data_IF_963508046963
#
_entry.id   IF_963508046963
#
_cell.length_a   1.000
_cell.length_b   1.000
_cell.length_c   1.000
_cell.angle_alpha   90.00
_cell.angle_beta   90.00
_cell.angle_gamma   90.00
#
_symmetry.space_group_name_H-M   'P 1'
#
loop_
_entity.id
_entity.type
_entity.pdbx_description
1 polymer ?
#
# COMPACT_ATOMS: atom_id res chain seq x y z
N UNK A 1 -12.46 14.30 -18.23
CA UNK A 1 -12.40 14.54 -19.59
C UNK A 1 -10.99 14.53 -20.38
N UNK A 2 -10.05 13.41 -20.84
CA UNK A 2 -8.93 14.17 -21.24
C UNK A 2 -8.95 15.61 -22.19
N UNK A 3 -7.82 16.19 -21.84
CA UNK A 3 -8.16 17.50 -22.60
C UNK A 3 -7.71 17.20 -23.99
N UNK A 4 -8.58 17.73 -25.07
CA UNK A 4 -8.28 17.78 -26.67
C UNK A 4 -6.59 18.06 -27.20
N UNK A 5 -5.76 18.52 -26.14
CA UNK A 5 -4.40 18.75 -26.03
C UNK A 5 -3.87 17.61 -25.76
N UNK A 6 -3.90 16.97 -25.52
CA UNK A 6 -2.98 15.80 -24.48
C UNK A 6 -2.28 15.30 -25.46
N UNK A 7 -0.89 15.01 -25.52
CA UNK A 7 0.24 14.71 -26.58
C UNK A 7 0.70 13.30 -25.98
N UNK A 8 0.89 13.55 -24.76
CA UNK A 8 1.08 12.09 -23.64
C UNK A 8 0.77 11.63 -21.98
N UNK A 9 1.20 10.93 -22.04
CA UNK A 9 1.45 10.37 -20.84
C UNK A 9 2.09 10.13 -19.56
N UNK A 10 2.35 9.77 -18.57
CA UNK A 10 3.24 9.54 -17.94
C UNK A 10 3.24 9.15 -16.34
N UNK A 11 3.49 7.81 -16.07
CA UNK A 11 2.83 7.26 -14.66
C UNK A 11 3.73 6.92 -13.17
N UNK A 12 3.53 7.54 -12.26
CA UNK A 12 4.85 7.14 -11.43
C UNK A 12 4.10 6.54 -10.34
N UNK A 13 4.46 5.84 -9.93
CA UNK A 13 4.26 5.15 -8.81
C UNK A 13 4.32 5.37 -7.12
N UNK A 14 3.34 5.66 -6.83
CA UNK A 14 3.88 6.41 -5.11
C UNK A 14 3.81 5.78 -4.10
N UNK A 15 3.82 4.11 -3.61
CA UNK A 15 3.81 3.43 -2.93
C UNK A 15 5.33 3.45 -1.60
N UNK A 16 6.53 3.73 -3.00
CA UNK A 16 7.45 4.07 -2.01
C UNK A 16 7.54 5.24 -1.03
N UNK A 17 6.51 5.83 -0.98
CA UNK A 17 6.49 7.07 -0.37
C UNK A 17 6.11 6.45 1.56
N UNK A 18 5.35 5.56 1.26
CA UNK A 18 4.76 5.22 2.63
C UNK A 18 5.88 4.47 3.17
N UNK A 19 6.97 4.37 3.05
CA UNK A 19 8.47 4.26 3.65
C UNK A 19 8.91 5.46 3.89
N UNK A 20 8.62 6.73 3.51
CA UNK A 20 9.35 8.19 3.43
C UNK A 20 10.42 7.98 2.26
N UNK A 21 10.48 7.49 1.56
CA UNK A 21 11.92 7.02 0.44
C UNK A 21 11.93 7.82 -0.63
N UNK A 22 12.95 8.01 -1.26
CA UNK A 22 12.97 9.03 -2.15
C UNK A 22 12.97 8.54 -3.49
N UNK A 23 12.01 8.83 -4.49
CA UNK A 23 10.93 8.04 -5.62
C UNK A 23 11.99 8.70 -6.51
N UNK A 24 13.06 8.04 -7.50
CA UNK A 24 13.68 8.95 -8.36
C UNK A 24 13.50 7.40 -9.65
N UNK A 25 13.02 8.07 -10.67
CA UNK A 25 12.08 7.28 -11.45
C UNK A 25 12.65 7.50 -12.87
N UNK A 26 12.70 6.90 -14.15
CA UNK A 26 12.75 7.29 -15.56
C UNK A 26 11.99 6.85 -16.13
N UNK A 27 10.89 6.92 -16.55
CA UNK A 27 9.45 6.84 -16.73
C UNK A 27 9.46 7.12 -18.03
N UNK A 28 8.70 6.03 -19.31
CA UNK A 28 8.25 6.35 -20.79
C UNK A 28 7.38 7.81 -20.74
N UNK A 29 7.23 8.31 -21.24
CA UNK A 29 6.11 9.21 -21.82
C UNK A 29 5.78 8.54 -23.34
N UNK A 30 4.51 8.14 -23.00
CA UNK A 30 3.53 7.53 -23.68
C UNK A 30 2.31 8.09 -24.53
N UNK A 31 2.16 8.33 -26.32
CA UNK A 31 1.07 8.62 -26.51
C UNK A 31 0.18 7.76 -26.59
N UNK A 32 -1.27 8.08 -26.98
CA UNK A 32 -2.64 6.99 -27.06
C UNK A 32 -2.23 6.33 -27.76
N UNK A 33 -1.15 5.95 -28.89
CA UNK A 33 -0.95 4.80 -29.51
C UNK A 33 0.06 3.98 -29.08
N UNK A 34 -0.05 3.99 -27.60
CA UNK A 34 1.13 3.61 -26.61
C UNK A 34 3.10 3.86 -27.42
N UNK A 35 3.27 4.51 -28.16
CA UNK A 35 4.54 4.62 -28.67
C UNK A 35 5.32 5.90 -27.77
N UNK A 36 6.18 5.36 -27.21
CA UNK A 36 7.25 5.91 -26.40
C UNK A 36 7.78 7.84 -27.15
N UNK A 37 7.01 8.12 -27.01
CA UNK A 37 7.49 9.95 -27.15
C UNK A 37 9.11 10.72 -26.77
N UNK A 38 9.20 9.98 -25.51
CA UNK A 38 10.78 10.53 -24.62
C UNK A 38 10.87 9.56 -23.22
N UNK A 39 11.21 9.60 -22.09
CA UNK A 39 11.77 9.75 -21.00
C UNK A 39 11.42 10.87 -20.15
N UNK A 40 10.46 10.66 -19.56
CA UNK A 40 10.45 11.78 -17.85
C UNK A 40 10.97 11.08 -16.96
N UNK A 41 11.90 12.42 -16.39
CA UNK A 41 12.81 11.80 -14.80
C UNK A 41 11.97 12.56 -13.62
N UNK A 42 11.38 11.69 -12.92
CA UNK A 42 10.63 12.26 -11.84
C UNK A 42 11.54 11.81 -10.45
N UNK A 43 11.51 12.71 -9.94
CA UNK A 43 12.24 12.63 -8.60
C UNK A 43 11.28 13.71 -7.44
N UNK A 44 10.71 12.70 -6.85
CA UNK A 44 9.63 12.74 -5.60
C UNK A 44 10.75 12.69 -4.32
N UNK A 45 11.01 14.14 -3.57
CA UNK A 45 11.37 13.67 -2.11
C UNK A 45 10.17 14.32 -1.38
N UNK A 46 10.00 13.15 -0.14
CA UNK A 46 9.87 13.50 0.87
C UNK A 46 10.53 13.95 2.25
N UNK A 47 10.23 15.08 3.09
CA UNK A 47 10.99 15.70 3.96
C UNK A 47 9.76 15.78 4.80
N UNK A 48 10.42 15.94 6.57
CA UNK A 48 9.30 16.63 7.53
C UNK A 48 10.09 17.80 7.91
N UNK A 49 10.92 18.97 7.14
CA UNK A 49 10.95 19.92 7.33
C UNK A 49 10.74 20.76 5.76
N UNK A 50 10.32 22.09 6.14
CA UNK A 50 10.34 23.19 5.11
C UNK A 50 11.72 22.69 4.14
N UNK A 51 12.03 22.20 3.25
CA UNK A 51 13.49 22.72 2.41
C UNK A 51 13.36 23.62 1.35
N UNK A 52 13.29 24.79 1.68
CA UNK A 52 13.53 25.64 0.53
C UNK A 52 14.66 24.93 -0.76
N UNK A 53 14.36 24.36 -1.73
CA UNK A 53 15.06 24.26 -2.62
C UNK A 53 15.37 25.00 -3.60
N UNK A 54 16.50 25.82 -3.47
CA UNK A 54 16.90 26.44 -4.39
C UNK A 54 17.84 25.28 -5.70
N UNK A 55 17.44 26.11 -6.85
CA UNK A 55 18.10 24.89 -7.79
C UNK A 55 19.59 25.66 -7.83
N UNK A 56 20.33 24.23 -7.75
CA UNK A 56 21.90 24.35 -7.94
C UNK A 56 22.53 23.07 -8.33
N UNK A 57 22.85 22.57 -9.53
CA UNK A 57 23.72 21.59 -9.41
C UNK A 57 24.50 20.91 -8.74
N UNK A 58 24.30 19.42 -9.32
CA UNK A 58 25.21 18.55 -8.28
C UNK A 58 25.00 18.14 -7.24
N UNK A 59 24.36 16.88 -6.79
CA UNK A 59 24.94 15.63 -6.05
C UNK A 59 23.93 16.46 -4.48
N UNK A 60 23.76 15.42 -3.98
CA UNK A 60 23.06 14.91 -2.33
C UNK A 60 22.62 16.53 -1.59
N UNK A 61 21.29 16.60 -2.09
CA UNK A 61 20.86 17.89 -1.29
C UNK A 61 20.48 17.16 0.63
N UNK A 62 21.08 16.71 1.21
CA UNK A 62 20.29 16.36 2.72
C UNK A 62 19.29 17.15 3.39
N UNK A 63 18.26 16.71 2.52
CA UNK A 63 17.09 16.41 3.45
C UNK A 63 17.10 15.41 4.36
N UNK A 64 16.82 15.19 5.39
CA UNK A 64 17.00 14.51 6.52
C UNK A 64 15.96 13.24 6.26
N UNK A 65 16.36 12.18 6.27
CA UNK A 65 15.81 10.15 6.30
C UNK A 65 14.90 9.78 4.61
N UNK A 66 14.97 10.43 3.83
CA UNK A 66 14.52 9.60 2.80
C UNK A 66 15.42 8.66 2.46
N UNK A 67 15.46 7.29 2.58
CA UNK A 67 16.30 6.12 1.96
C UNK A 67 15.59 6.30 0.46
N UNK A 68 17.08 5.51 -0.37
CA UNK A 68 16.48 5.77 -1.40
C UNK A 68 16.54 4.36 -1.58
N UNK A 69 15.05 4.23 -2.93
CA UNK A 69 14.52 3.10 -3.32
C UNK A 69 15.20 1.98 -3.14
N UNK A 70 14.91 0.86 -2.79
CA UNK A 70 16.18 -0.70 -3.20
C UNK A 70 15.82 -0.71 -4.28
N UNK A 71 16.76 -1.47 -5.50
CA UNK A 71 16.46 -1.84 -7.01
C UNK A 71 15.50 -2.49 -6.91
N UNK A 72 15.23 -3.86 -5.82
CA UNK A 72 14.59 -5.04 -5.80
C UNK A 72 13.18 -4.82 -5.29
N UNK A 73 12.36 -4.09 -6.51
CA UNK A 73 11.01 -3.41 -5.99
C UNK A 73 10.03 -4.01 -5.38
N UNK A 74 10.18 -5.29 -5.41
CA UNK A 74 9.08 -6.98 -4.79
C UNK A 74 9.46 -7.23 -3.37
N UNK A 75 10.43 -6.64 -2.79
CA UNK A 75 10.72 -6.76 -1.27
C UNK A 75 10.25 -5.53 -0.55
N UNK A 76 9.36 -4.55 -1.11
CA UNK A 76 8.34 -3.88 -0.06
C UNK A 76 7.16 -4.91 0.65
N UNK A 77 7.62 -5.80 1.38
CA UNK A 77 6.60 -6.06 1.99
C UNK A 77 5.95 -5.68 2.67
N UNK A 78 5.02 -5.90 3.35
CA UNK A 78 3.48 -5.21 4.62
C UNK A 78 4.02 -5.31 5.62
N UNK A 79 5.11 -5.87 6.20
CA UNK A 79 5.87 -5.93 7.73
C UNK A 79 6.07 -4.59 7.80
N UNK A 80 6.97 -3.84 6.69
CA UNK A 80 7.68 -2.88 7.36
C UNK A 80 6.94 -1.76 7.63
N UNK A 81 7.26 -0.65 8.97
CA UNK A 81 6.66 0.16 9.75
C UNK A 81 6.53 1.14 8.36
N UNK A 82 5.14 1.60 8.50
CA UNK A 82 4.46 2.62 7.41
C UNK A 82 5.13 3.88 8.23
N UNK A 83 5.84 4.60 7.98
CA UNK A 83 6.75 5.94 8.31
C UNK A 83 5.90 6.77 8.33
N UNK A 84 5.11 6.86 7.07
CA UNK A 84 3.91 7.75 6.86
C UNK A 84 2.77 8.09 7.74
N UNK A 85 2.37 6.09 7.90
CA UNK A 85 1.58 6.69 9.19
C UNK A 85 1.87 7.65 10.67
N UNK A 86 3.26 6.94 10.80
CA UNK A 86 3.46 7.25 12.16
C UNK A 86 3.45 8.83 12.19
N UNK A 87 3.55 9.70 11.28
CA UNK A 87 3.52 11.17 10.99
C UNK A 87 2.34 12.05 10.90
N UNK A 88 1.17 10.72 11.20
CA UNK A 88 -0.47 11.47 11.07
C UNK A 88 -0.38 12.95 11.78
N UNK A 89 -0.96 13.59 11.09
CA UNK A 89 -1.57 15.17 11.96
C UNK A 89 -0.13 16.25 12.03
N UNK A 90 0.70 15.58 11.27
CA UNK A 90 2.18 16.30 10.97
C UNK A 90 2.09 16.99 9.05
N UNK A 91 2.40 18.22 8.96
CA UNK A 91 3.22 18.09 7.61
C UNK A 91 4.29 17.53 7.03
N UNK A 92 4.19 17.10 5.94
CA UNK A 92 5.08 16.47 5.04
C UNK A 92 4.75 17.31 3.76
N UNK A 93 6.71 17.39 3.42
CA UNK A 93 6.78 18.59 2.23
C UNK A 93 6.93 17.24 1.19
N UNK A 94 6.76 17.72 -0.28
CA UNK A 94 7.00 16.80 -1.42
C UNK A 94 7.16 17.79 -2.16
N UNK A 95 8.95 17.87 -2.75
CA UNK A 95 9.45 18.01 -3.54
C UNK A 95 9.69 17.17 -4.92
N UNK A 96 9.29 17.98 -6.12
CA UNK A 96 8.40 16.96 -7.28
C UNK A 96 9.41 17.48 -8.63
N UNK A 97 10.59 17.02 -9.00
CA UNK A 97 11.37 17.11 -9.79
C UNK A 97 11.00 17.03 -11.11
N UNK A 98 10.80 17.56 -12.13
CA UNK A 98 10.89 16.87 -13.34
C UNK A 98 11.46 16.97 -14.63
N UNK A 99 12.11 16.51 -15.15
CA UNK A 99 12.67 16.75 -16.60
C UNK A 99 12.70 15.77 -17.65
N UNK A 100 12.70 16.48 -19.14
CA UNK A 100 12.49 15.49 -20.24
C UNK A 100 14.05 14.99 -20.55
N UNK A 101 14.05 13.69 -21.01
CA UNK A 101 15.55 13.56 -21.50
C UNK A 101 15.14 13.25 -22.50
N UNK A 102 15.31 14.47 -23.89
CA UNK A 102 15.44 14.50 -24.88
C UNK A 102 16.25 13.39 -25.94
N UNK A 103 17.53 12.97 -24.89
CA UNK A 103 18.58 12.14 -25.85
C UNK A 103 18.52 11.32 -26.59
N UNK A 104 17.48 10.74 -25.80
CA UNK A 104 16.72 9.08 -26.09
C UNK A 104 15.75 9.12 -27.22
N UNK A 105 15.03 10.03 -27.69
CA UNK A 105 13.58 9.91 -28.31
C UNK A 105 13.92 9.86 -29.63
N UNK A 106 12.96 9.02 -30.18
CA UNK A 106 13.00 8.78 -31.61
C UNK A 106 12.08 9.86 -32.61
N UNK A 107 11.13 10.49 -31.12
CA UNK A 107 10.01 11.25 -32.18
C UNK A 107 10.04 12.69 -32.13
N UNK A 108 9.82 13.13 -33.48
CA UNK A 108 10.23 13.95 -34.09
C UNK A 108 9.39 15.60 -33.37
N UNK A 109 8.15 15.36 -32.57
CA UNK A 109 7.55 16.06 -32.35
C UNK A 109 8.35 16.56 -30.98
N UNK A 110 8.68 16.32 -30.37
CA UNK A 110 9.67 16.72 -29.26
C UNK A 110 11.36 17.23 -29.12
N UNK A 111 11.40 16.94 -30.84
CA UNK A 111 12.72 17.27 -31.55
C UNK A 111 12.91 18.64 -32.14
N UNK A 112 11.26 18.70 -32.57
CA UNK A 112 10.56 19.92 -33.36
C UNK A 112 10.44 21.39 -32.58
N UNK A 113 9.65 21.08 -31.93
CA UNK A 113 9.15 22.12 -31.18
C UNK A 113 9.92 22.35 -29.96
N UNK A 114 9.82 23.63 -29.32
CA UNK A 114 10.83 24.10 -28.47
C UNK A 114 10.31 23.64 -27.30
N UNK A 115 11.40 23.72 -26.24
CA UNK A 115 10.54 22.77 -24.34
C UNK A 115 9.70 23.84 -23.94
N UNK A 116 9.23 25.13 -25.09
CA UNK A 116 8.43 25.95 -24.11
C UNK A 116 6.92 26.00 -24.78
N UNK A 117 6.79 25.01 -25.92
CA UNK A 117 5.24 24.72 -26.63
C UNK A 117 4.88 23.69 -25.73
N UNK A 118 5.41 22.89 -25.03
CA UNK A 118 4.84 21.93 -23.79
C UNK A 118 4.60 22.50 -22.86
N UNK A 119 3.06 22.16 -21.81
CA UNK A 119 3.51 21.91 -20.08
C UNK A 119 2.82 20.53 -20.14
N UNK A 120 3.40 20.28 -18.52
CA UNK A 120 3.00 19.36 -18.05
C UNK A 120 1.88 19.69 -16.86
N UNK A 121 0.75 18.89 -16.90
CA UNK A 121 -0.14 18.56 -15.71
C UNK A 121 0.06 17.81 -15.12
N UNK A 122 -0.26 18.00 -13.55
CA UNK A 122 -0.48 16.84 -12.87
C UNK A 122 -1.25 17.34 -10.88
N UNK A 123 -2.11 16.09 -11.13
CA UNK A 123 -2.74 16.59 -9.71
C UNK A 123 -1.78 15.48 -8.61
N UNK A 124 -1.43 16.24 -7.27
CA UNK A 124 -1.04 15.40 -6.20
C UNK A 124 -1.49 15.31 -4.96
N UNK A 125 -2.61 14.15 -4.88
CA UNK A 125 -3.97 14.10 -3.74
C UNK A 125 -4.92 15.31 -3.99
N UNK A 126 -5.41 15.26 -3.05
CA UNK A 126 -6.46 16.77 -2.90
C UNK A 126 -6.44 17.93 -3.50
N UNK A 127 -5.17 18.37 -4.42
CA UNK A 127 -5.04 19.46 -5.10
C UNK A 127 -5.84 20.14 -6.22
N UNK A 128 -5.35 21.19 -6.75
CA UNK A 128 -6.45 21.08 -8.29
C UNK A 128 -5.01 20.81 -9.22
N UNK A 129 -5.65 20.28 -10.11
CA UNK A 129 -4.54 20.48 -11.40
C UNK A 129 -3.70 21.30 -11.51
N UNK A 130 -2.46 21.35 -11.54
CA UNK A 130 -1.36 22.71 -11.83
C UNK A 130 -0.58 22.33 -13.08
N UNK A 131 -0.65 22.97 -13.59
CA UNK A 131 0.25 23.24 -15.03
C UNK A 131 1.75 23.98 -14.78
N UNK A 132 2.50 23.10 -15.39
CA UNK A 132 3.40 23.60 -15.32
C UNK A 132 4.67 23.58 -16.69
N UNK A 133 5.64 24.22 -16.41
CA UNK A 133 7.01 24.02 -17.47
C UNK A 133 7.39 22.39 -17.46
N UNK A 134 8.14 21.82 -18.66
CA UNK A 134 8.18 20.47 -18.82
C UNK A 134 8.86 20.43 -17.81
N UNK A 135 10.05 21.44 -17.97
CA UNK A 135 11.35 21.39 -16.81
C UNK A 135 11.10 22.10 -15.70
N UNK A 136 10.31 21.03 -14.57
CA UNK A 136 10.23 22.39 -13.28
C UNK A 136 10.45 22.04 -11.94
N UNK A 137 10.89 22.35 -10.77
CA UNK A 137 10.92 22.20 -9.36
C UNK A 137 9.66 22.79 -9.13
N UNK A 138 8.86 22.11 -8.06
CA UNK A 138 7.97 22.12 -7.10
C UNK A 138 7.89 21.57 -5.75
N UNK A 139 7.10 22.06 -4.86
CA UNK A 139 7.39 21.81 -3.42
C UNK A 139 5.70 22.06 -2.89
N UNK A 140 5.35 20.75 -2.59
CA UNK A 140 4.29 20.39 -2.25
C UNK A 140 3.86 20.44 -0.13
N UNK A 141 3.30 21.21 0.55
CA UNK A 141 2.59 21.21 1.47
C UNK A 141 1.75 20.34 2.10
N UNK A 142 2.12 18.94 2.18
CA UNK A 142 0.68 17.85 2.53
C UNK A 142 0.45 17.94 4.12
N UNK A 143 -0.77 17.79 4.55
CA UNK A 143 -0.89 17.29 6.46
C UNK A 143 -1.38 15.48 5.94
N UNK A 144 -0.68 15.58 6.66
CA UNK A 144 -0.61 13.67 6.65
C UNK A 144 -1.47 13.30 7.51
N UNK A 145 -2.20 12.38 6.87
CA UNK A 145 -4.10 12.07 7.21
C UNK A 145 -4.23 10.09 6.48
N UNK A 146 -4.96 9.73 7.16
CA UNK A 146 -5.16 8.64 6.82
C UNK A 146 -5.27 8.61 5.23
N UNK A 147 -6.42 9.39 4.91
CA UNK A 147 -6.36 9.43 2.94
C UNK A 147 -5.68 9.39 2.49
N UNK A 148 -4.47 10.34 2.87
CA UNK A 148 -2.74 10.85 2.21
C UNK A 148 -2.30 9.13 2.52
N UNK A 149 -2.23 8.48 3.47
CA UNK A 149 -1.29 6.95 3.30
C UNK A 149 -2.08 5.88 2.24
N UNK A 150 -3.82 5.69 2.04
CA UNK A 150 -4.82 5.13 1.47
C UNK A 150 -3.95 5.59 -0.14
N UNK A 151 -4.21 6.93 -0.51
CA UNK A 151 -3.97 7.98 -1.96
C UNK A 151 -2.03 7.01 -2.02
N UNK A 152 -1.25 7.62 -1.57
CA UNK A 152 -0.05 6.87 -1.81
C UNK A 152 0.20 5.16 -2.09
N UNK A 153 -0.92 4.39 -1.27
CA UNK A 153 -0.90 3.01 -1.40
C UNK A 153 -1.62 2.46 -2.39
N UNK A 154 -2.48 3.14 -3.18
CA UNK A 154 -3.14 2.25 -3.76
C UNK A 154 -3.00 3.29 -5.16
N UNK A 155 -2.25 4.60 -5.21
CA UNK A 155 -2.55 5.22 -6.40
C UNK A 155 -1.43 5.64 -7.15
N UNK A 156 -1.12 5.84 -8.32
CA UNK A 156 -0.18 6.39 -9.09
C UNK A 156 -0.54 8.12 -9.34
N UNK A 157 0.91 8.75 -9.72
CA UNK A 157 0.85 9.90 -10.05
C UNK A 157 1.14 10.26 -11.33
N UNK A 158 0.09 10.75 -11.93
CA UNK A 158 -0.24 10.62 -13.37
C UNK A 158 0.00 11.92 -13.65
N UNK A 159 1.04 12.07 -14.68
CA UNK A 159 1.76 13.47 -15.93
C UNK A 159 1.20 13.62 -16.91
N UNK A 160 0.39 14.51 -17.56
CA UNK A 160 0.38 14.70 -19.06
C UNK A 160 0.71 15.89 -19.30
N UNK A 161 1.57 15.57 -20.54
CA UNK A 161 1.83 16.75 -21.56
C UNK A 161 0.84 17.23 -22.38
N UNK A 162 1.18 18.65 -21.99
CA UNK A 162 -0.28 19.42 -23.09
C UNK A 162 0.61 19.94 -24.07
N UNK A 163 0.51 20.81 -25.15
CA UNK A 163 0.70 21.29 -26.24
C UNK A 163 0.06 22.63 -26.04
N UNK A 164 0.89 23.81 -25.82
CA UNK A 164 0.26 24.87 -25.62
C UNK A 164 0.37 26.13 -26.85
N UNK A 165 0.77 25.10 -27.84
CA UNK A 165 0.89 25.43 -29.39
C UNK A 165 -0.94 25.70 -30.22
N UNK A 166 -1.39 25.12 -29.10
CA UNK A 166 -2.56 25.54 -30.13
C UNK A 166 -3.48 26.37 -30.18
N UNK A 167 -3.14 27.36 -28.62
CA UNK A 167 -4.31 28.51 -28.60
C UNK A 167 -4.25 29.55 -29.46
N UNK A 168 -3.04 29.69 -30.35
CA UNK A 168 -2.78 30.92 -31.53
C UNK A 168 -3.34 30.77 -32.92
N UNK A 169 -4.41 29.70 -33.05
CA UNK A 169 -4.56 29.56 -34.35
C UNK A 169 -6.03 29.60 -34.78
N UNK A 170 -6.98 30.31 -33.96
CA UNK A 170 -8.17 30.71 -33.85
C UNK A 170 -8.82 32.23 -33.97
N UNK A 171 -8.18 32.73 -34.54
CA UNK A 171 -8.35 34.11 -34.89
C UNK A 171 -7.31 34.71 -36.64
N UNK A 172 -8.26 35.13 -36.93
CA UNK A 172 -8.35 35.39 -38.48
C UNK A 172 -8.17 34.17 -39.92
N UNK A 173 -8.83 33.46 -40.29
CA UNK A 173 -8.84 33.52 -41.69
C UNK A 173 -10.41 33.86 -42.47
N UNK A 174 -10.56 34.47 -43.64
CA UNK A 174 -11.80 35.26 -44.01
C UNK A 174 -12.75 33.93 -45.14
N UNK A 175 -13.57 34.06 -45.27
CA UNK A 175 -13.97 33.29 -45.72
C UNK A 175 -13.79 32.92 -47.44
N UNK A 176 -14.12 32.03 -47.86
CA UNK A 176 -14.26 31.59 -49.01
C UNK A 176 -15.39 30.30 -49.22
N UNK A 177 -16.56 30.82 -49.78
CA UNK A 177 -17.60 29.69 -50.45
C UNK A 177 -17.19 29.16 -51.77
N UNK A 178 -17.76 28.05 -51.44
CA UNK A 178 -17.71 27.12 -53.15
C UNK A 178 -18.67 26.10 -53.10
N UNK A 179 -20.11 26.17 -53.74
CA UNK A 179 -20.84 25.31 -54.32
C UNK A 179 -20.87 23.79 -54.28
N UNK A 180 -22.36 23.74 -53.86
CA UNK A 180 -22.56 22.25 -53.79
C UNK A 180 -23.33 21.87 -54.92
N UNK A 181 -22.69 20.37 -55.36
CA UNK A 181 -22.92 19.51 -56.72
C UNK A 181 -23.60 18.63 -55.99
N UNK A 182 -25.15 18.26 -56.57
CA UNK A 182 -25.80 17.27 -55.77
C UNK A 182 -25.56 15.70 -55.95
N UNK A 183 -24.04 15.77 -56.68
CA UNK A 183 -23.74 14.09 -56.78
C UNK A 183 -23.17 13.90 -55.87
N UNK A 184 -22.60 14.97 -55.03
CA UNK A 184 -21.48 14.82 -53.55
C UNK A 184 -22.36 13.61 -51.93
N UNK A 185 -23.96 14.34 -52.54
CA UNK A 185 -24.66 13.67 -50.77
C UNK A 185 -24.93 12.67 -51.22
N UNK A 186 -25.42 11.97 -52.32
CA UNK A 186 -25.39 10.22 -52.38
C UNK A 186 -24.38 9.59 -51.52
N UNK A 187 -22.97 9.83 -51.76
CA UNK A 187 -21.73 9.31 -51.87
C UNK A 187 -21.26 9.90 -49.87
N UNK A 188 -21.62 10.81 -49.49
CA UNK A 188 -21.71 11.08 -48.01
C UNK A 188 -22.84 10.31 -47.16
N UNK A 189 -23.93 10.19 -47.59
CA UNK A 189 -25.18 9.26 -47.44
C UNK A 189 -24.50 7.93 -46.97
N UNK A 190 -23.79 7.13 -47.79
CA UNK A 190 -23.40 5.81 -47.99
C UNK A 190 -22.28 5.85 -47.05
N UNK A 191 -20.92 6.86 -47.26
CA UNK A 191 -19.99 7.09 -45.80
C UNK A 191 -20.47 6.92 -44.45
N UNK A 192 -21.94 7.89 -44.38
CA UNK A 192 -22.59 8.43 -43.10
C UNK A 192 -23.47 6.62 -42.39
N UNK A 193 -23.95 5.97 -43.28
CA UNK A 193 -24.50 4.65 -43.02
C UNK A 193 -23.36 3.59 -42.79
N UNK A 194 -21.95 3.64 -43.17
CA UNK A 194 -20.95 3.18 -43.39
C UNK A 194 -20.72 3.01 -42.02
N UNK A 195 -20.18 4.53 -41.72
CA UNK A 195 -19.83 4.68 -40.31
C UNK A 195 -20.73 4.43 -39.29
N UNK A 196 -22.47 4.32 -39.45
CA UNK A 196 -23.09 3.92 -38.64
C UNK A 196 -22.99 2.24 -38.34
N UNK A 197 -22.93 1.98 -39.14
CA UNK A 197 -22.72 0.22 -39.02
C UNK A 197 -21.69 -0.23 -38.40
N UNK A 198 -20.28 0.31 -38.55
CA UNK A 198 -18.84 0.34 -37.65
C UNK A 198 -19.22 0.25 -36.71
N UNK A 199 -19.36 1.83 -36.06
CA UNK A 199 -19.79 1.86 -35.04
C UNK A 199 -21.00 0.69 -34.26
N UNK A 200 -22.11 0.43 -34.75
CA UNK A 200 -22.94 -0.85 -34.41
C UNK A 200 -22.28 -1.89 -34.01
N UNK A 201 -21.23 -2.23 -34.84
CA UNK A 201 -20.37 -3.63 -34.55
C UNK A 201 -19.68 -3.70 -33.03
N UNK A 202 -18.79 -2.37 -33.40
CA UNK A 202 -17.99 -1.81 -32.65
C UNK A 202 -18.93 -2.04 -30.70
N UNK A 203 -20.22 -1.08 -30.98
CA UNK A 203 -21.22 -1.82 -29.54
C UNK A 203 -21.45 -2.77 -29.44
N UNK A 204 -21.83 -3.43 -30.28
CA UNK A 204 -21.87 -5.01 -30.18
C UNK A 204 -20.40 -6.02 -30.01
N UNK A 205 -19.74 -5.85 -29.89
CA UNK A 205 -18.30 -6.05 -29.84
C UNK A 205 -17.79 -5.99 -28.24
N UNK A 206 -18.01 -4.60 -28.04
CA UNK A 206 -17.39 -4.16 -26.40
C UNK A 206 -18.28 -4.54 -25.47
N UNK A 207 -19.92 -4.97 -26.10
CA UNK A 207 -21.04 -5.55 -25.18
C UNK A 207 -20.73 -6.84 -24.88
N UNK A 208 -20.34 -7.77 -25.74
CA UNK A 208 -19.44 -9.06 -25.54
C UNK A 208 -18.27 -8.91 -24.92
N UNK A 209 -17.43 -8.64 -25.17
CA UNK A 209 -16.40 -8.34 -24.50
C UNK A 209 -16.76 -7.71 -22.99
N UNK A 210 -17.35 -7.03 -22.25
CA UNK A 210 -17.77 -7.03 -21.21
C UNK A 210 -18.57 -7.61 -20.44
N UNK A 211 -19.46 -8.71 -21.49
CA UNK A 211 -20.11 -9.46 -20.59
C UNK A 211 -18.66 -10.99 -20.23
N UNK A 212 -17.82 -10.97 -21.02
CA UNK A 212 -16.99 -11.55 -20.61
C UNK A 212 -16.32 -11.29 -19.91
N UNK A 213 -16.00 -10.35 -19.46
CA UNK A 213 -14.84 -9.77 -18.42
C UNK A 213 -16.07 -9.88 -17.06
N UNK A 214 -16.88 -9.18 -16.82
CA UNK A 214 -17.90 -9.59 -15.94
C UNK A 214 -18.26 -11.03 -15.56
N UNK A 215 -17.94 -12.01 -16.57
CA UNK A 215 -18.17 -13.68 -16.12
C UNK A 215 -16.74 -13.93 -15.69
N UNK A 216 -15.55 -13.12 -16.14
CA UNK A 216 -14.44 -13.63 -15.23
C UNK A 216 -14.48 -12.64 -14.08
N UNK A 217 -14.73 -11.70 -13.72
CA UNK A 217 -14.59 -11.04 -12.59
C UNK A 217 -15.67 -11.44 -11.41
N UNK A 218 -16.96 -12.77 -12.09
CA UNK A 218 -18.06 -13.15 -11.20
C UNK A 218 -17.18 -14.21 -10.42
N UNK A 219 -16.41 -14.93 -11.29
CA UNK A 219 -15.39 -15.99 -11.36
C UNK A 219 -14.50 -16.39 -10.25
N UNK A 220 -13.53 -14.92 -10.36
CA UNK A 220 -12.36 -14.10 -9.72
C UNK A 220 -12.94 -14.45 -8.48
N UNK A 221 -14.39 -13.70 -7.64
CA UNK A 221 -14.98 -13.37 -6.62
C UNK A 221 -15.46 -14.18 -6.44
N UNK A 222 -15.88 -15.43 -7.09
CA UNK A 222 -16.08 -16.94 -6.50
C UNK A 222 -15.07 -17.70 -5.80
N UNK A 223 -13.70 -17.82 -6.52
CA UNK A 223 -12.19 -18.24 -5.51
C UNK A 223 -12.08 -17.27 -4.69
N UNK A 224 -11.67 -15.91 -4.77
CA UNK A 224 -12.17 -14.95 -3.00
C UNK A 224 -12.55 -15.37 -2.35
N UNK A 225 -13.80 -15.88 -2.43
CA UNK A 225 -15.19 -16.21 -1.55
C UNK A 225 -14.73 -17.29 -0.75
N UNK A 226 -14.03 -18.58 -1.74
CA UNK A 226 -13.59 -19.85 -1.24
C UNK A 226 -12.81 -19.71 -0.45
N UNK A 227 -11.17 -19.10 -0.93
CA UNK A 227 -9.83 -18.56 0.02
C UNK A 227 -10.65 -18.00 1.83
N UNK A 228 -11.45 -16.79 1.34
CA UNK A 228 -12.10 -16.72 2.22
C UNK A 228 -12.85 -17.82 3.43
N UNK A 229 -13.48 -18.20 2.83
CA UNK A 229 -13.53 -19.33 4.04
C UNK A 229 -12.68 -20.29 4.24
N UNK A 230 -11.52 -20.91 3.46
CA UNK A 230 -10.60 -21.63 3.98
C UNK A 230 -9.82 -21.13 5.49
N UNK A 231 -9.61 -19.75 4.79
CA UNK A 231 -9.00 -19.17 5.93
C UNK A 231 -9.76 -19.12 7.13
N UNK A 232 -10.83 -18.35 7.44
CA UNK A 232 -11.99 -18.70 8.59
C UNK A 232 -11.61 -20.29 9.00
N UNK A 233 -12.13 -21.03 8.27
CA UNK A 233 -12.16 -22.25 8.60
C UNK A 233 -10.72 -22.94 9.84
N UNK A 234 -9.41 -22.40 9.03
CA UNK A 234 -8.55 -22.28 9.67
C UNK A 234 -7.95 -21.47 10.96
N UNK A 235 -8.83 -20.24 10.48
CA UNK A 235 -8.66 -19.35 12.44
C UNK A 235 -9.62 -20.21 13.13
N UNK A 236 -10.71 -20.59 13.08
CA UNK A 236 -11.24 -21.18 13.80
C UNK A 236 -10.93 -22.53 14.55
N UNK A 237 -10.21 -23.25 13.46
CA UNK A 237 -9.59 -24.60 14.03
C UNK A 237 -8.20 -24.58 14.97
N UNK A 238 -7.73 -23.09 14.86
CA UNK A 238 -6.48 -22.82 16.15
C UNK A 238 -7.08 -22.24 16.97
N UNK A 239 -7.98 -21.45 16.86
CA UNK A 239 -8.77 -20.82 18.14
C UNK A 239 -8.77 -22.55 19.11
N UNK A 240 -9.85 -23.26 18.60
CA UNK A 240 -10.17 -24.43 19.18
C UNK A 240 -8.92 -24.94 19.72
N UNK A 241 -7.73 -25.48 18.66
CA UNK A 241 -6.81 -25.74 19.60
C UNK A 241 -6.00 -24.98 20.49
N UNK A 242 -6.14 -23.53 20.34
CA UNK A 242 -5.63 -23.09 21.95
C UNK A 242 -5.73 -23.21 23.17
N UNK A 243 -7.81 -23.01 22.99
CA UNK A 243 -8.76 -23.55 23.95
C UNK A 243 -8.13 -24.07 24.58
N UNK A 244 -8.20 -25.70 23.66
CA UNK A 244 -7.85 -27.00 24.29
C UNK A 244 -6.63 -26.77 24.93
N UNK A 245 -5.56 -26.58 24.18
CA UNK A 245 -4.25 -26.28 25.24
C UNK A 245 -4.13 -25.67 26.29
N UNK A 246 -4.76 -24.45 26.20
CA UNK A 246 -4.94 -23.60 27.23
C UNK A 246 -6.07 -24.22 28.85
N UNK A 247 -6.98 -24.97 28.52
CA UNK A 247 -7.65 -26.16 29.55
C UNK A 247 -6.52 -27.41 29.68
N UNK A 248 -5.84 -27.70 29.03
CA UNK A 248 -4.99 -28.81 29.59
C UNK A 248 -4.12 -28.44 30.33
N UNK A 249 -3.32 -27.13 30.31
CA UNK A 249 -1.89 -26.68 30.99
C UNK A 249 -2.77 -26.48 32.21
N UNK A 250 -4.24 -25.50 32.33
CA UNK A 250 -4.99 -25.83 33.61
C UNK A 250 -4.98 -26.50 34.60
N UNK A 251 -5.37 -28.04 33.71
CA UNK A 251 -5.59 -29.21 34.47
C UNK A 251 -3.98 -29.87 35.15
N UNK A 252 -2.95 -29.57 34.15
CA UNK A 252 -1.71 -29.95 34.10
C UNK A 252 -1.14 -29.00 35.73
N UNK A 253 -1.54 -27.62 35.84
CA UNK A 253 -1.05 -27.15 37.01
C UNK A 253 -1.92 -27.26 38.20
N UNK A 254 -3.68 -27.64 38.07
CA UNK A 254 -3.98 -28.27 39.33
C UNK A 254 -3.80 -29.45 39.51
N UNK A 255 -3.04 -30.58 39.03
CA UNK A 255 -2.88 -31.55 39.38
C UNK A 255 -1.35 -31.62 40.17
N UNK A 256 -0.60 -30.51 39.00
CA UNK A 256 0.74 -30.42 40.23
C UNK A 256 0.87 -29.94 41.98
N UNK A 257 -0.34 -29.02 42.00
CA UNK A 257 -0.71 -28.28 42.85
C UNK A 257 -1.38 -29.49 44.16
N UNK A 258 -1.84 -30.57 43.64
CA UNK A 258 -2.66 -31.14 44.50
C UNK A 258 -1.72 -32.40 45.04
N UNK A 259 -0.30 -32.61 43.77
CA UNK A 259 0.63 -33.64 44.03
C UNK A 259 1.44 -32.68 45.23
N UNK A 260 1.79 -31.73 45.34
CA UNK A 260 2.73 -30.77 46.08
C UNK A 260 1.52 -30.83 47.40
N UNK A 261 0.35 -30.78 47.20
CA UNK A 261 -0.79 -30.68 48.98
C UNK A 261 -0.27 -32.20 49.67
N UNK A 262 -0.15 -33.33 49.15
CA UNK A 262 -0.67 -34.41 49.20
C UNK A 262 1.34 -34.85 49.69
N UNK A 263 2.26 -34.34 48.80
CA UNK A 263 3.34 -34.57 49.44
C UNK A 263 3.84 -33.63 51.00
N UNK A 264 3.17 -32.14 51.36
CA UNK A 264 3.35 -31.61 52.53
C UNK A 264 2.46 -32.29 53.42
N UNK A 265 1.45 -33.31 53.32
CA UNK A 265 0.46 -34.41 54.44
C UNK A 265 1.27 -35.25 54.49
N UNK A 266 1.92 -36.09 53.37
CA UNK A 266 2.75 -37.13 53.55
C UNK A 266 4.15 -36.97 54.66
N UNK A 267 4.64 -35.81 54.27
CA UNK A 267 5.74 -35.18 55.16
C UNK A 267 5.16 -34.61 56.34
N UNK A 268 4.00 -34.34 56.72
CA UNK A 268 3.41 -34.07 58.03
C UNK A 268 3.29 -35.72 59.10
N UNK A 269 2.46 -36.48 58.16
CA UNK A 269 2.07 -37.80 58.62
C UNK A 269 3.99 -38.36 58.85
N UNK A 270 4.58 -38.47 58.55
CA UNK A 270 5.59 -39.32 58.57
C UNK A 270 6.57 -38.61 59.92
N UNK A 271 6.68 -36.98 60.14
CA UNK A 271 6.83 -36.71 60.82
C UNK A 271 6.23 -36.73 62.67
N UNK A 272 4.91 -36.82 62.43
CA UNK A 272 3.94 -37.22 63.55
C UNK A 272 4.25 -39.03 63.73
N UNK A 273 4.94 -39.75 63.06
CA UNK A 273 5.16 -41.24 63.24
C UNK A 273 6.20 -40.92 63.68
N UNK A 274 7.57 -40.36 63.31
CA UNK A 274 9.14 -40.48 64.28
C UNK A 274 8.84 -39.83 65.48
N UNK A 275 7.92 -38.67 65.71
CA UNK A 275 8.00 -38.21 66.85
C UNK A 275 7.11 -39.07 67.75
N UNK A 276 6.10 -40.04 67.33
CA UNK A 276 5.73 -40.68 68.35
C UNK A 276 6.67 -42.22 68.50
N UNK A 277 7.18 -42.46 67.32
CA UNK A 277 7.91 -43.92 67.79
C UNK A 277 9.23 -43.13 68.47
N UNK A 278 9.48 -41.96 68.53
CA UNK A 278 11.14 -40.62 69.40
C UNK A 278 10.39 -41.35 71.19
N UNK A 279 8.91 -41.10 71.05
CA UNK A 279 8.36 -40.87 72.69
C UNK A 279 8.26 -42.55 72.99
N UNK A 280 8.06 -43.53 72.40
CA UNK A 280 8.03 -44.85 72.29
C UNK A 280 9.08 -45.21 72.97
N UNK A 281 10.58 -44.89 72.37
CA UNK A 281 11.72 -45.27 72.46
C UNK A 281 12.40 -44.89 73.82
N UNK A 282 11.92 -43.51 73.86
CA UNK A 282 12.08 -43.08 75.72
C UNK A 282 11.51 -43.51 76.74
N UNK A 283 10.07 -43.90 76.25
CA UNK A 283 9.57 -44.50 77.72
C UNK A 283 10.14 -45.93 77.68
N UNK A 284 10.99 -46.92 76.84
CA UNK A 284 11.38 -48.48 76.78
C UNK A 284 12.91 -48.23 77.30
N UNK A 285 13.32 -46.90 77.22
CA UNK A 285 14.92 -46.66 77.29
C UNK A 285 15.13 -46.06 78.97
N UNK A 286 13.99 -45.84 79.36
CA UNK A 286 13.98 -45.49 80.76
C UNK A 286 13.62 -46.34 82.00
N UNK A 287 15.02 -47.31 82.34
CA UNK A 287 14.01 -48.57 83.65
C UNK A 287 13.58 -48.21 84.78
N UNK A 288 13.66 -46.56 85.32
CA UNK A 288 13.19 -46.05 86.31
C UNK A 288 11.74 -44.77 85.82
N UNK A 289 10.99 -45.43 85.75
CA UNK A 289 9.55 -45.19 86.11
C UNK A 289 9.29 -45.65 87.43
N UNK A 290 9.28 -44.27 88.18
CA UNK A 290 8.90 -45.14 89.90
C UNK A 290 7.36 -45.59 89.84
N UNK A 291 7.19 -46.54 90.55
CA UNK A 291 5.80 -47.26 90.97
C UNK A 291 4.93 -45.69 91.42
N UNK A 292 3.93 -45.51 90.78
CA UNK A 292 2.77 -44.83 90.72
C UNK A 292 1.94 -45.44 91.14
N UNK A 293 1.58 -45.24 92.72
CA UNK A 293 0.59 -45.61 93.68
C UNK A 293 -0.97 -46.33 93.25
N UNK A 294 -0.52 -47.57 94.20
CA UNK A 294 -2.13 -48.07 94.35
C UNK A 294 -2.60 -47.02 94.86
N UNK A 295 -3.93 -46.94 94.43
CA UNK A 295 -5.39 -46.86 95.10
C UNK A 295 -5.79 -47.41 96.16
N UNK A 296 -5.40 -47.02 97.46
CA UNK A 296 -6.09 -47.82 98.83
C UNK A 296 -7.78 -46.96 98.99
N UNK A 297 -8.68 -47.85 98.53
CA UNK A 297 -10.26 -47.63 98.78
C UNK A 297 -10.09 -47.87 100.44
N UNK A 298 -10.49 -46.62 101.47
CA UNK A 298 -11.08 -46.55 102.68
C UNK A 298 -11.88 -45.67 102.25
#
# INVERSE_FOLDING_TARGET
MPSNNSVGQAIVYLRPLRHMLDVETSVPVLNDAGESLGTLVVQLRPSVKGAAIAPSASGVVAGNNAKKVPGDVDDLSDDDVDELKTLDGSFLWISVQVHIDTAASKNPLLRRAAPSSYAITYMFFQSNTQSFPIDHSNTIKVLVTSKLVDYVSSETLTFEIISTAAEEKSRDAPAVAASSSTADTAAALAMQNALLEEIQRDKAKMLEDHELEKARNEALRGELGKLISHVKEQEDAMLSQVKSSQQDQSEVARLQEKSRADAREKEQLLKQLNDSDAKYQTLLTNPDTPKSSTCIIN
#
